data_IF_930248007154
#
_entry.id   IF_930248007154
#
_cell.length_a   1.000
_cell.length_b   1.000
_cell.length_c   1.000
_cell.angle_alpha   90.00
_cell.angle_beta   90.00
_cell.angle_gamma   90.00
#
_symmetry.space_group_name_H-M   'P 1'
#
loop_
_entity.id
_entity.type
_entity.pdbx_description
1 polymer ?
#
# COMPACT_ATOMS: atom_id res chain seq x y z
N UNK A 1 29.71 -91.29 -67.86
CA UNK A 1 29.37 -89.83 -67.46
C UNK A 1 30.31 -89.12 -67.00
N UNK A 2 31.22 -87.83 -67.47
CA UNK A 2 32.99 -87.37 -67.52
C UNK A 2 32.22 -86.59 -65.93
N UNK A 3 32.83 -86.76 -64.95
CA UNK A 3 33.11 -86.42 -63.35
C UNK A 3 34.06 -85.03 -63.88
N UNK A 4 33.07 -83.61 -63.91
CA UNK A 4 33.51 -82.34 -63.62
C UNK A 4 34.07 -82.05 -63.11
N UNK A 5 35.85 -82.10 -62.39
CA UNK A 5 36.44 -81.73 -61.31
C UNK A 5 36.85 -80.19 -61.01
N UNK A 6 35.75 -79.43 -60.90
CA UNK A 6 35.68 -78.00 -60.85
C UNK A 6 37.38 -77.64 -60.09
N UNK A 7 38.12 -77.53 -60.31
CA UNK A 7 39.29 -76.85 -59.50
C UNK A 7 38.96 -75.75 -59.36
N UNK A 8 38.84 -76.08 -57.80
CA UNK A 8 37.92 -75.35 -56.18
C UNK A 8 39.13 -74.16 -56.11
N UNK A 9 40.44 -74.54 -56.05
CA UNK A 9 42.08 -73.63 -55.10
C UNK A 9 41.42 -72.05 -55.82
N UNK A 10 41.62 -71.66 -56.61
CA UNK A 10 41.81 -70.18 -57.02
C UNK A 10 40.05 -69.39 -56.04
N UNK A 11 39.14 -70.19 -56.35
CA UNK A 11 38.20 -69.40 -55.84
C UNK A 11 38.50 -69.09 -54.15
N UNK A 12 39.30 -70.14 -53.41
CA UNK A 12 39.18 -69.96 -52.09
C UNK A 12 40.45 -68.83 -51.68
N UNK A 13 41.00 -69.29 -52.43
CA UNK A 13 42.47 -68.02 -52.53
C UNK A 13 41.47 -66.58 -52.52
N UNK A 14 40.82 -66.31 -53.37
CA UNK A 14 39.91 -64.76 -53.81
C UNK A 14 39.13 -64.70 -52.35
N UNK A 15 38.25 -65.93 -51.72
CA UNK A 15 37.85 -65.15 -51.10
C UNK A 15 38.35 -64.97 -49.18
N UNK A 16 39.60 -65.71 -49.34
CA UNK A 16 40.60 -65.53 -48.22
C UNK A 16 41.52 -64.31 -48.09
N UNK A 17 41.05 -63.76 -49.63
CA UNK A 17 41.89 -62.45 -49.52
C UNK A 17 41.05 -61.08 -49.12
N UNK A 18 39.84 -61.82 -50.16
CA UNK A 18 38.42 -60.85 -49.63
C UNK A 18 38.46 -60.88 -48.21
N UNK A 19 38.33 -61.79 -47.03
CA UNK A 19 38.15 -61.87 -45.85
C UNK A 19 39.21 -61.32 -45.27
N UNK A 20 40.24 -61.12 -45.72
CA UNK A 20 41.42 -60.27 -44.74
C UNK A 20 40.98 -58.84 -45.09
N UNK A 21 41.07 -58.66 -46.13
CA UNK A 21 40.60 -57.09 -46.47
C UNK A 21 39.04 -56.46 -45.98
N UNK A 22 38.07 -57.69 -45.82
CA UNK A 22 37.13 -57.29 -44.90
C UNK A 22 37.16 -57.39 -43.46
N UNK A 23 38.53 -57.63 -42.96
CA UNK A 23 38.94 -57.86 -41.42
C UNK A 23 39.37 -57.04 -41.43
N UNK A 24 40.38 -56.26 -42.00
CA UNK A 24 41.38 -55.38 -41.76
C UNK A 24 40.32 -53.76 -41.56
N UNK A 25 39.10 -53.86 -42.80
CA UNK A 25 37.95 -52.46 -42.90
C UNK A 25 37.53 -52.67 -41.62
N UNK A 26 37.12 -53.68 -41.01
CA UNK A 26 36.32 -53.83 -39.95
C UNK A 26 36.98 -53.33 -38.53
N UNK A 27 38.68 -54.04 -38.58
CA UNK A 27 39.58 -53.08 -37.75
C UNK A 27 39.55 -51.94 -37.39
N UNK A 28 39.83 -51.40 -38.63
CA UNK A 28 39.97 -49.84 -38.89
C UNK A 28 38.59 -49.21 -38.43
N UNK A 29 37.45 -49.52 -38.83
CA UNK A 29 36.09 -49.27 -38.20
C UNK A 29 36.10 -48.65 -36.98
N UNK A 30 36.33 -50.25 -36.01
CA UNK A 30 36.34 -50.16 -34.52
C UNK A 30 37.16 -49.10 -34.13
N UNK A 31 38.64 -48.85 -34.39
CA UNK A 31 39.42 -47.85 -34.10
C UNK A 31 38.93 -46.72 -34.12
N UNK A 32 38.27 -46.25 -35.23
CA UNK A 32 37.89 -45.16 -35.96
C UNK A 32 36.83 -44.42 -35.16
N UNK A 33 35.47 -45.95 -34.62
CA UNK A 33 34.53 -45.41 -33.57
C UNK A 33 34.96 -45.12 -32.17
N UNK A 34 36.10 -45.87 -31.85
CA UNK A 34 36.72 -45.77 -30.31
C UNK A 34 37.28 -44.38 -30.35
N UNK A 35 38.02 -43.65 -31.62
CA UNK A 35 38.60 -42.53 -31.69
C UNK A 35 37.43 -41.40 -31.54
N UNK A 36 36.50 -41.39 -31.99
CA UNK A 36 35.05 -40.50 -32.26
C UNK A 36 34.53 -40.43 -30.44
N UNK A 37 34.15 -42.01 -30.33
CA UNK A 37 34.05 -41.54 -28.68
C UNK A 37 34.58 -40.91 -28.03
N UNK A 38 35.77 -41.45 -27.80
CA UNK A 38 37.18 -40.62 -26.88
C UNK A 38 37.18 -38.99 -27.09
N UNK A 39 36.69 -38.43 -28.52
CA UNK A 39 37.12 -37.12 -28.77
C UNK A 39 35.96 -36.17 -28.36
N UNK A 40 34.32 -37.24 -28.68
CA UNK A 40 32.84 -36.61 -28.01
C UNK A 40 33.33 -36.48 -26.55
N UNK A 41 33.51 -37.56 -25.35
CA UNK A 41 33.90 -37.51 -24.14
C UNK A 41 34.72 -36.49 -23.52
N UNK A 42 35.73 -36.29 -24.29
CA UNK A 42 36.79 -35.00 -24.23
C UNK A 42 35.89 -34.22 -24.38
N UNK A 43 35.13 -33.69 -25.61
CA UNK A 43 34.24 -32.25 -25.29
C UNK A 43 33.57 -31.91 -24.63
N UNK A 44 32.58 -33.31 -24.70
CA UNK A 44 31.52 -33.14 -23.05
C UNK A 44 32.12 -33.11 -21.63
N UNK A 45 33.32 -33.17 -21.34
CA UNK A 45 34.29 -32.48 -19.68
C UNK A 45 34.18 -31.61 -20.37
N UNK A 46 34.79 -30.96 -21.50
CA UNK A 46 35.56 -29.81 -21.49
C UNK A 46 33.85 -28.62 -21.41
N UNK A 47 33.04 -28.93 -22.21
CA UNK A 47 31.58 -28.45 -21.68
C UNK A 47 31.00 -28.22 -20.73
N UNK A 48 30.92 -29.39 -20.22
CA UNK A 48 30.40 -29.63 -18.36
C UNK A 48 31.32 -28.76 -17.84
N UNK A 49 32.49 -28.29 -17.89
CA UNK A 49 33.23 -27.89 -16.62
C UNK A 49 32.96 -26.36 -17.13
N UNK A 50 32.74 -25.99 -18.32
CA UNK A 50 32.49 -24.19 -18.72
C UNK A 50 31.00 -24.22 -18.21
N UNK A 51 30.28 -25.18 -18.49
CA UNK A 51 28.75 -25.07 -18.02
C UNK A 51 28.94 -25.03 -16.09
N UNK A 52 29.63 -25.77 -15.62
CA UNK A 52 29.77 -25.86 -14.01
C UNK A 52 29.89 -24.70 -13.67
N UNK A 53 31.24 -24.00 -14.50
CA UNK A 53 31.72 -22.71 -14.43
C UNK A 53 30.68 -20.96 -14.18
N UNK A 54 29.64 -21.31 -15.80
CA UNK A 54 29.03 -20.42 -15.78
C UNK A 54 27.74 -20.17 -15.00
N UNK A 55 27.48 -21.77 -13.94
CA UNK A 55 26.44 -21.92 -13.25
C UNK A 55 26.95 -21.07 -11.69
N UNK A 56 28.23 -21.31 -11.24
CA UNK A 56 28.62 -20.84 -10.48
C UNK A 56 28.84 -19.42 -10.73
N UNK A 57 29.25 -18.56 -11.60
CA UNK A 57 29.68 -17.33 -12.15
C UNK A 57 27.88 -16.31 -11.77
N UNK A 58 27.01 -17.13 -12.16
CA UNK A 58 25.31 -16.54 -11.98
C UNK A 58 25.07 -16.97 -10.81
N UNK A 59 25.33 -18.11 -9.67
CA UNK A 59 25.12 -17.64 -8.17
C UNK A 59 25.86 -16.54 -7.94
N UNK A 60 26.59 -16.39 -8.16
CA UNK A 60 27.47 -15.51 -7.57
C UNK A 60 27.35 -13.81 -7.87
N UNK A 61 26.58 -14.02 -9.25
CA UNK A 61 26.24 -12.81 -9.29
C UNK A 61 24.50 -12.52 -8.92
N UNK A 62 23.80 -13.32 -8.71
CA UNK A 62 22.70 -13.78 -7.97
C UNK A 62 22.71 -12.83 -6.68
N UNK A 63 23.84 -13.92 -5.51
CA UNK A 63 23.53 -13.54 -4.40
C UNK A 63 24.34 -12.06 -3.98
N UNK A 64 25.54 -11.50 -5.18
CA UNK A 64 25.73 -10.37 -5.22
C UNK A 64 24.60 -8.52 -5.31
N UNK A 65 23.46 -9.49 -6.40
CA UNK A 65 23.02 -8.29 -6.46
C UNK A 65 21.67 -8.69 -5.60
N UNK A 66 21.37 -9.33 -4.61
CA UNK A 66 20.47 -9.75 -3.51
C UNK A 66 20.82 -9.14 -2.33
N UNK A 67 22.74 -8.88 -2.01
CA UNK A 67 23.00 -8.34 -0.97
C UNK A 67 22.96 -6.74 -1.05
N UNK A 68 23.36 -6.38 -2.33
CA UNK A 68 23.75 -4.86 -2.32
C UNK A 68 21.85 -4.41 -2.28
N UNK A 69 20.68 -5.17 -3.00
CA UNK A 69 19.71 -4.43 -3.59
C UNK A 69 18.52 -4.74 -1.93
N UNK A 70 18.23 -5.89 -1.48
CA UNK A 70 17.35 -6.13 -0.41
C UNK A 70 17.23 -5.06 0.70
N UNK A 71 18.66 -4.66 1.60
CA UNK A 71 18.84 -3.61 2.16
C UNK A 71 18.05 -2.42 1.76
N UNK A 72 18.39 -2.09 0.61
CA UNK A 72 17.97 -1.04 -0.09
C UNK A 72 16.41 -0.81 -0.72
N UNK A 73 15.63 -2.44 -0.97
CA UNK A 73 14.48 -2.57 -1.12
C UNK A 73 13.79 -2.57 0.12
N UNK A 74 14.31 -2.59 1.18
CA UNK A 74 13.72 -2.65 2.99
C UNK A 74 13.54 -1.52 3.18
N UNK A 75 14.57 -0.76 2.85
CA UNK A 75 14.48 0.90 3.40
C UNK A 75 13.57 1.35 2.61
N UNK A 76 13.65 1.27 1.59
CA UNK A 76 12.67 2.38 0.96
C UNK A 76 11.25 1.43 0.95
N UNK A 77 10.84 0.07 1.43
CA UNK A 77 9.65 -0.54 1.62
C UNK A 77 9.15 0.57 3.17
N UNK A 78 10.42 0.61 3.73
CA UNK A 78 9.85 1.21 5.12
C UNK A 78 9.81 2.05 5.19
N UNK A 79 10.67 3.10 4.50
CA UNK A 79 10.44 4.31 4.08
C UNK A 79 8.77 5.04 4.32
N UNK A 80 8.59 4.40 2.69
CA UNK A 80 6.96 4.30 2.18
C UNK A 80 5.61 4.16 3.20
N UNK A 81 5.87 2.58 3.78
CA UNK A 81 5.17 2.55 5.29
C UNK A 81 5.64 3.33 6.26
N UNK A 82 6.12 4.07 6.61
CA UNK A 82 6.63 5.18 7.79
C UNK A 82 6.08 6.44 6.97
N UNK A 83 6.07 6.66 5.78
CA UNK A 83 5.41 8.53 5.56
C UNK A 83 3.75 7.92 5.50
N UNK A 84 3.17 6.71 4.91
CA UNK A 84 1.84 6.55 4.91
C UNK A 84 1.50 6.73 6.14
N UNK A 85 1.77 5.98 7.24
CA UNK A 85 1.22 6.01 8.53
C UNK A 85 1.47 7.22 9.10
N UNK A 86 3.22 7.56 9.64
CA UNK A 86 3.33 8.55 10.10
C UNK A 86 3.31 9.77 9.64
N UNK A 87 3.37 10.32 8.88
CA UNK A 87 3.36 11.20 7.51
C UNK A 87 1.44 11.33 7.62
N UNK A 88 0.94 10.73 7.28
CA UNK A 88 -0.63 11.03 7.14
C UNK A 88 -1.33 11.29 8.41
N UNK A 89 -0.74 11.07 9.24
CA UNK A 89 -1.23 10.80 11.15
C UNK A 89 -1.41 12.23 11.49
N UNK A 90 0.03 12.77 10.84
CA UNK A 90 0.71 14.36 11.49
C UNK A 90 -0.13 15.39 10.39
N UNK A 91 -0.42 14.94 9.10
CA UNK A 91 -0.99 15.34 8.27
C UNK A 91 -2.57 15.85 8.50
N UNK A 92 -3.17 14.57 9.43
CA UNK A 92 -4.68 14.82 9.62
C UNK A 92 -4.62 15.86 11.16
N UNK A 93 -3.79 15.71 12.26
CA UNK A 93 -3.22 16.59 13.10
C UNK A 93 -3.23 17.86 13.13
N UNK A 94 -2.61 18.07 11.91
CA UNK A 94 -1.70 19.61 11.32
C UNK A 94 -3.07 20.02 10.60
N UNK A 95 -4.09 19.56 10.20
CA UNK A 95 -5.05 20.01 9.44
C UNK A 95 -6.35 20.35 10.81
N UNK A 96 -6.65 19.15 11.55
CA UNK A 96 -7.51 19.14 12.45
C UNK A 96 -7.07 20.65 13.53
N UNK A 97 -5.82 20.74 13.69
CA UNK A 97 -5.72 22.32 14.54
C UNK A 97 -5.68 23.14 13.76
N UNK A 98 -5.71 23.50 12.35
CA UNK A 98 -5.62 24.49 11.70
C UNK A 98 -7.53 25.52 11.97
N UNK A 99 -7.34 26.89 12.55
CA UNK A 99 -8.63 26.70 13.22
C UNK A 99 -9.58 27.41 11.82
N UNK A 100 -8.71 27.79 10.21
CA UNK A 100 -9.36 27.88 8.82
C UNK A 100 -9.74 26.55 8.53
N UNK A 101 -9.45 25.44 8.81
CA UNK A 101 -9.66 24.33 8.24
C UNK A 101 -11.20 23.75 9.40
N UNK A 102 -11.16 23.77 10.50
CA UNK A 102 -12.25 23.68 11.35
C UNK A 102 -13.13 24.22 11.01
N UNK A 103 -13.21 25.53 10.99
CA UNK A 103 -13.87 27.20 10.57
C UNK A 103 -14.99 26.26 9.21
N UNK A 104 -14.23 26.00 8.10
CA UNK A 104 -14.61 25.53 6.72
C UNK A 104 -15.01 24.28 7.28
N UNK A 105 -15.11 23.43 7.54
CA UNK A 105 -14.99 22.24 7.96
C UNK A 105 -16.45 22.02 9.19
N UNK A 106 -16.23 22.45 9.96
CA UNK A 106 -17.98 23.20 10.75
C UNK A 106 -19.12 23.65 9.92
N UNK A 107 -18.42 24.23 8.90
CA UNK A 107 -19.45 24.98 8.22
C UNK A 107 -20.26 24.37 6.90
N UNK A 108 -19.12 23.60 6.33
CA UNK A 108 -19.68 22.15 5.33
C UNK A 108 -20.84 21.23 6.21
N UNK A 109 -20.61 20.70 7.28
CA UNK A 109 -21.25 19.62 7.86
C UNK A 109 -22.06 19.93 7.94
N UNK A 110 -22.64 21.80 8.61
CA UNK A 110 -23.30 22.21 9.10
C UNK A 110 -24.52 21.95 7.97
N UNK A 111 -23.79 22.66 6.96
CA UNK A 111 -24.84 22.47 5.40
C UNK A 111 -24.87 21.56 4.90
N UNK A 112 -24.27 20.17 4.88
CA UNK A 112 -24.43 19.24 4.53
C UNK A 112 -25.85 18.53 5.29
N UNK A 113 -25.28 18.59 6.59
CA UNK A 113 -26.74 18.34 7.57
C UNK A 113 -28.22 18.61 7.01
N UNK A 114 -28.12 20.46 6.40
CA UNK A 114 -29.15 21.14 6.24
C UNK A 114 -29.68 20.89 5.03
N UNK A 115 -28.99 20.42 4.05
CA UNK A 115 -29.18 19.94 2.62
C UNK A 115 -29.71 18.31 2.68
N UNK A 116 -28.91 17.36 3.41
CA UNK A 116 -29.80 16.24 3.97
C UNK A 116 -31.35 16.20 4.41
N UNK A 117 -31.34 17.25 5.26
CA UNK A 117 -32.74 17.41 5.57
C UNK A 117 -33.64 18.14 4.65
N UNK A 118 -33.02 19.02 3.39
CA UNK A 118 -33.99 19.39 2.77
C UNK A 118 -34.04 18.26 1.58
N UNK A 119 -33.25 17.25 1.45
CA UNK A 119 -33.69 15.98 0.23
C UNK A 119 -34.09 15.10 0.98
N UNK A 120 -34.18 14.60 2.30
CA UNK A 120 -35.45 14.00 2.59
C UNK A 120 -36.60 14.64 2.80
N UNK A 121 -37.06 15.79 2.67
CA UNK A 121 -38.45 16.37 2.85
C UNK A 121 -38.93 16.20 1.43
N UNK A 122 -38.06 16.53 0.49
CA UNK A 122 -38.51 16.39 -1.11
C UNK A 122 -39.02 15.73 -1.39
N UNK A 123 -38.00 13.80 -1.01
CA UNK A 123 -38.48 12.83 -1.40
C UNK A 123 -39.45 12.52 -1.03
N UNK A 124 -39.70 13.00 0.47
CA UNK A 124 -40.79 12.69 1.29
C UNK A 124 -42.17 13.03 0.69
N UNK A 125 -42.26 14.20 0.18
CA UNK A 125 -43.75 15.03 -0.75
C UNK A 125 -43.68 14.11 -2.01
N UNK A 126 -42.17 14.16 -2.70
CA UNK A 126 -42.48 12.99 -3.80
C UNK A 126 -43.26 11.85 -3.82
N UNK A 127 -42.59 11.12 -2.37
CA UNK A 127 -43.72 10.08 -2.45
C UNK A 127 -44.94 9.64 -2.20
N UNK A 128 -45.70 10.44 -1.89
CA UNK A 128 -46.49 10.84 -0.79
C UNK A 128 -47.80 11.23 -1.82
N UNK A 129 -46.98 11.76 -2.88
CA UNK A 129 -47.91 12.42 -4.01
C UNK A 129 -48.96 13.24 -3.62
N UNK A 130 -49.00 14.05 -2.74
CA UNK A 130 -50.23 14.28 -2.44
C UNK A 130 -51.10 15.81 -2.79
N UNK A 131 -49.92 16.61 -4.28
CA UNK A 131 -50.32 17.12 -4.95
C UNK A 131 -50.08 18.77 -4.61
N UNK A 132 -49.68 18.84 -3.75
CA UNK A 132 -48.70 19.73 -2.55
C UNK A 132 -47.19 19.90 -3.26
N UNK A 133 -47.29 21.21 -4.01
CA UNK A 133 -45.88 21.57 -4.51
C UNK A 133 -44.77 21.59 -2.91
N UNK A 134 -43.65 21.24 -3.40
CA UNK A 134 -42.44 21.38 -2.49
C UNK A 134 -42.20 22.93 -2.07
N UNK A 135 -42.74 23.69 -3.02
CA UNK A 135 -42.58 25.55 -2.92
C UNK A 135 -43.15 25.82 -1.41
N UNK A 136 -44.83 25.13 -1.21
CA UNK A 136 -45.64 25.42 -0.16
C UNK A 136 -45.00 25.08 1.10
N UNK A 137 -44.11 24.43 1.15
CA UNK A 137 -43.55 23.60 2.79
C UNK A 137 -42.70 24.64 3.34
N UNK A 138 -43.19 25.62 4.43
CA UNK A 138 -42.60 26.23 5.04
C UNK A 138 -40.99 25.99 5.59
N UNK A 139 -40.55 24.88 5.62
CA UNK A 139 -39.56 24.10 6.36
C UNK A 139 -38.69 23.95 5.11
N UNK A 140 -39.27 23.77 3.78
CA UNK A 140 -37.98 23.91 2.44
C UNK A 140 -37.44 25.15 1.77
N UNK A 141 -35.92 25.10 1.52
CA UNK A 141 -35.52 26.14 1.40
C UNK A 141 -34.54 25.62 0.56
N UNK A 142 -34.76 26.18 -1.05
CA UNK A 142 -33.92 25.74 -2.07
C UNK A 142 -32.52 26.25 -2.59
N UNK A 143 -32.27 27.55 -1.08
CA UNK A 143 -30.96 28.03 -1.80
C UNK A 143 -29.98 27.29 -0.84
N UNK A 144 -30.25 25.83 0.17
CA UNK A 144 -29.47 25.38 0.82
C UNK A 144 -28.96 24.29 -0.20
N UNK A 145 -29.01 24.66 -1.13
CA UNK A 145 -28.21 24.01 -2.25
C UNK A 145 -27.08 24.15 -3.08
N UNK A 146 -27.54 25.82 -3.26
CA UNK A 146 -25.98 26.20 -3.51
C UNK A 146 -25.44 26.82 -2.44
N UNK A 147 -25.49 27.30 -1.52
CA UNK A 147 -24.63 27.55 -0.50
C UNK A 147 -23.88 26.01 -0.04
N UNK A 148 -24.53 25.09 0.17
CA UNK A 148 -23.74 23.27 0.62
C UNK A 148 -22.46 24.01 -0.27
N UNK A 149 -22.53 23.71 -2.03
CA UNK A 149 -21.76 23.42 -2.89
C UNK A 149 -20.44 24.77 -3.02
N UNK A 150 -21.10 26.17 -2.61
CA UNK A 150 -20.05 27.14 -2.43
C UNK A 150 -19.11 27.17 -1.11
N UNK A 151 -19.72 26.59 -0.54
CA UNK A 151 -19.13 26.32 1.37
C UNK A 151 -18.06 24.87 1.19
N UNK A 152 -19.02 23.76 0.08
CA UNK A 152 -17.98 23.07 -0.13
C UNK A 152 -16.28 23.38 -1.19
N UNK A 153 -16.92 24.02 -2.10
CA UNK A 153 -15.57 25.15 -2.75
C UNK A 153 -14.52 25.36 -1.99
N UNK A 154 -15.04 26.47 -1.11
CA UNK A 154 -14.01 26.99 -0.26
C UNK A 154 -13.23 25.64 0.60
N UNK A 155 -14.00 25.21 1.15
CA UNK A 155 -13.53 24.13 1.94
C UNK A 155 -12.25 23.30 1.01
N UNK A 156 -12.09 23.17 -0.51
CA UNK A 156 -11.35 22.78 -1.01
C UNK A 156 -10.26 23.69 -1.27
N UNK A 157 -10.75 25.03 -1.44
CA UNK A 157 -9.87 26.12 -1.67
C UNK A 157 -9.01 26.62 -0.05
N UNK A 158 -9.18 25.79 0.85
CA UNK A 158 -8.30 26.24 2.49
C UNK A 158 -7.61 24.94 1.65
N UNK A 159 -6.41 25.33 1.07
CA UNK A 159 -5.00 25.40 0.38
C UNK A 159 -4.57 24.14 1.97
N UNK A 160 -4.63 22.69 1.15
CA UNK A 160 -3.89 21.82 2.41
C UNK A 160 -2.94 22.34 1.97
N UNK A 161 -1.89 23.71 2.70
CA UNK A 161 -0.71 23.96 2.70
C UNK A 161 0.61 22.53 3.35
N UNK A 162 0.35 21.94 3.51
CA UNK A 162 0.64 20.64 4.19
C UNK A 162 0.61 19.40 2.89
N UNK A 163 -0.55 19.05 2.00
CA UNK A 163 -0.09 18.90 0.80
C UNK A 163 0.83 19.23 -0.34
N UNK A 164 0.80 20.51 -0.64
CA UNK A 164 1.56 21.39 -1.18
C UNK A 164 3.01 20.72 -0.96
N UNK A 165 3.35 20.96 0.61
CA UNK A 165 4.51 20.45 1.10
C UNK A 165 4.92 19.24 1.35
N UNK A 166 3.90 18.08 1.74
CA UNK A 166 4.47 17.06 1.39
C UNK A 166 4.90 16.39 -0.36
N UNK A 167 3.75 16.66 -0.84
CA UNK A 167 3.79 17.04 -2.63
C UNK A 167 5.49 17.25 -2.79
N UNK A 168 6.22 18.80 -2.59
CA UNK A 168 7.49 19.13 -2.64
C UNK A 168 8.35 18.02 -2.55
N UNK A 169 8.01 17.57 -1.63
CA UNK A 169 9.39 16.20 -0.82
C UNK A 169 9.01 14.78 -1.65
N UNK A 170 8.24 14.95 -2.27
CA UNK A 170 8.00 13.37 -2.83
C UNK A 170 8.93 12.47 -3.16
N UNK A 171 10.27 12.92 -3.73
CA UNK A 171 11.84 12.51 -3.51
C UNK A 171 12.76 12.87 -2.40
N UNK A 172 12.26 13.55 -1.57
CA UNK A 172 13.42 13.73 -0.70
C UNK A 172 13.54 12.38 -0.06
N UNK A 173 14.92 12.26 0.82
CA UNK A 173 15.07 10.51 1.68
C UNK A 173 14.24 11.01 2.81
N UNK A 174 14.05 10.21 3.65
CA UNK A 174 13.67 10.02 4.61
C UNK A 174 14.63 10.45 5.98
N UNK A 175 15.58 10.43 5.75
CA UNK A 175 16.08 11.72 6.77
C UNK A 175 16.41 12.87 6.17
N UNK A 176 16.16 13.57 5.05
CA UNK A 176 15.72 15.05 5.10
C UNK A 176 14.83 15.33 5.44
N UNK A 177 13.36 14.36 5.31
CA UNK A 177 12.55 14.51 5.65
C UNK A 177 12.15 14.56 7.12
N UNK A 178 12.70 13.58 8.13
CA UNK A 178 13.03 13.61 9.59
C UNK A 178 13.59 15.02 9.94
N UNK A 179 14.46 15.71 9.39
CA UNK A 179 15.16 16.79 9.37
C UNK A 179 14.02 18.48 9.03
N UNK A 180 13.22 17.70 8.30
CA UNK A 180 12.83 18.85 8.15
C UNK A 180 11.31 18.74 9.36
N UNK A 181 12.07 18.93 10.50
CA UNK A 181 11.23 20.30 11.62
C UNK A 181 9.87 20.09 11.92
N UNK A 182 9.76 18.21 11.78
CA UNK A 182 7.98 17.78 12.08
C UNK A 182 8.69 17.34 14.28
N UNK A 183 9.67 16.97 14.08
CA UNK A 183 10.06 16.68 15.54
C UNK A 183 9.48 18.16 16.61
N UNK A 184 10.52 19.10 16.14
CA UNK A 184 10.68 20.57 17.10
C UNK A 184 8.80 20.92 17.05
N UNK A 185 8.44 20.82 15.98
CA UNK A 185 6.37 21.36 16.21
C UNK A 185 6.31 20.58 16.81
N UNK A 186 6.18 19.22 17.19
CA UNK A 186 5.61 18.33 17.66
C UNK A 186 5.65 18.68 19.43
N UNK A 187 6.74 19.02 19.62
CA UNK A 187 7.12 18.65 21.40
C UNK A 187 6.46 20.53 21.47
N UNK A 188 6.60 21.45 20.47
CA UNK A 188 6.22 22.59 21.47
C UNK A 188 4.49 22.68 21.23
N UNK A 189 4.11 21.96 20.63
CA UNK A 189 2.27 21.26 20.48
C UNK A 189 2.18 20.15 21.43
N UNK A 190 2.36 19.87 21.65
CA UNK A 190 2.35 18.96 22.74
C UNK A 190 2.47 19.54 23.61
N UNK A 191 3.60 20.55 24.37
CA UNK A 191 3.96 21.03 25.43
C UNK A 191 2.84 22.42 25.69
N UNK A 192 2.41 22.90 24.39
CA UNK A 192 1.36 23.94 24.15
C UNK A 192 0.02 23.21 24.82
N UNK A 193 -0.46 22.04 24.17
CA UNK A 193 -1.97 21.52 25.16
C UNK A 193 -1.84 20.76 26.54
N UNK A 194 -0.48 20.75 26.66
CA UNK A 194 -0.43 20.37 28.10
C UNK A 194 -0.42 21.55 29.21
N UNK A 195 -0.03 22.78 28.70
CA UNK A 195 -0.50 23.62 29.60
C UNK A 195 -1.54 24.32 29.67
N UNK A 196 -2.35 23.89 28.57
CA UNK A 196 -4.02 24.20 28.36
C UNK A 196 -4.45 23.44 28.92
N UNK A 197 -4.54 22.01 29.26
CA UNK A 197 -5.09 20.73 30.00
C UNK A 197 -4.91 21.21 31.59
N UNK A 198 -3.54 21.80 31.71
CA UNK A 198 -3.21 22.55 33.10
C UNK A 198 -4.47 23.35 33.46
N UNK A 199 -3.88 24.46 32.12
CA UNK A 199 -5.07 25.51 33.11
C UNK A 199 -6.80 24.86 33.35
N UNK A 200 -7.26 24.55 32.30
CA UNK A 200 -8.30 23.87 31.92
C UNK A 200 -9.37 23.38 33.20
N UNK A 201 -7.89 22.28 33.83
CA UNK A 201 -7.98 21.69 35.01
C UNK A 201 -7.94 22.58 36.66
N UNK A 202 -7.78 23.70 36.30
CA UNK A 202 -7.27 24.50 37.49
C UNK A 202 -8.59 25.34 37.44
N UNK A 203 -9.50 25.33 36.13
CA UNK A 203 -10.30 26.08 36.00
C UNK A 203 -11.64 25.88 36.72
N UNK A 204 -11.91 24.09 36.32
CA UNK A 204 -12.77 23.30 36.43
C UNK A 204 -12.68 23.06 38.68
N UNK A 205 -11.77 23.31 39.07
CA UNK A 205 -11.20 23.32 40.67
C UNK A 205 -11.92 24.12 41.26
N UNK A 206 -12.20 25.66 40.68
CA UNK A 206 -12.58 26.86 40.70
C UNK A 206 -14.16 27.43 41.40
N UNK A 207 -15.02 26.28 40.75
CA UNK A 207 -16.84 26.39 40.68
C UNK A 207 -16.62 26.31 41.89
N UNK A 208 -17.39 27.61 43.24
CA UNK A 208 -17.59 27.71 44.12
C UNK A 208 -19.14 26.82 44.52
N UNK A 209 -18.96 25.82 44.97
CA UNK A 209 -20.23 25.25 45.43
C UNK A 209 -21.50 25.69 46.35
N UNK A 210 -22.33 26.50 45.15
CA UNK A 210 -23.13 27.31 45.71
C UNK A 210 -24.56 26.49 46.56
N UNK A 211 -23.87 26.53 48.15
CA UNK A 211 -25.13 25.41 49.09
C UNK A 211 -26.17 26.20 48.73
N UNK A 212 -27.17 25.42 48.24
CA UNK A 212 -28.33 25.42 48.51
C UNK A 212 -29.22 25.89 49.67
N UNK A 213 -29.59 26.62 50.06
CA UNK A 213 -30.28 26.57 51.40
C UNK A 213 -31.51 26.64 51.73
N UNK A 214 -31.69 25.55 52.23
CA UNK A 214 -33.27 24.76 52.33
C UNK A 214 -33.52 25.78 52.90
N UNK A 215 -34.68 26.65 52.96
CA UNK A 215 -35.72 27.53 53.48
C UNK A 215 -36.83 26.59 53.26
N UNK A 216 -37.52 25.93 54.20
CA UNK A 216 -38.90 25.81 54.46
C UNK A 216 -39.46 25.04 55.93
N UNK A 217 -40.15 25.98 56.56
CA UNK A 217 -40.87 25.41 57.93
C UNK A 217 -41.72 26.95 58.21
N UNK A 218 -42.70 27.73 57.14
CA UNK A 218 -44.19 28.07 58.08
C UNK A 218 -45.00 26.84 58.07
N UNK A 219 -45.35 26.84 59.84
CA UNK A 219 -46.42 26.32 60.30
C UNK A 219 -47.50 27.04 59.75
N UNK A 220 -48.60 25.94 58.98
CA UNK A 220 -49.88 26.92 58.68
C UNK A 220 -51.07 26.14 60.21
N UNK A 221 -51.45 27.14 61.02
CA UNK A 221 -52.48 26.76 62.18
C UNK A 221 -53.74 25.96 61.33
N UNK A 222 -54.10 24.81 62.34
CA UNK A 222 -55.40 24.30 61.96
C UNK A 222 -56.22 25.30 62.78
N UNK A 223 -57.01 25.97 62.29
CA UNK A 223 -58.53 26.62 62.82
C UNK A 223 -59.71 25.38 62.70
N UNK A 224 -60.33 24.52 63.71
CA UNK A 224 -60.93 24.26 63.51
C UNK A 224 -62.22 24.35 63.66
N UNK A 225 -63.22 24.52 62.88
CA UNK A 225 -64.98 25.53 63.27
C UNK A 225 -65.89 24.62 62.55
N UNK A 226 -66.79 24.14 63.26
CA UNK A 226 -68.20 23.57 62.81
C UNK A 226 -68.30 22.56 61.10
N UNK A 227 -68.75 21.69 61.21
CA UNK A 227 -70.12 21.53 61.90
C UNK A 227 -70.04 19.59 62.24
#
# INVERSE_FOLDING_TARGET
MPELVLDSHPKVHALEATCFGLRDQVSRYEHLKQHIEESQDAQMSILNDKVAKLDADILEMALHLKEKFDPHLLTTISGQRWLLTHGLKLAVVKCINLPKYLAAFGAAMSLAIKKGMQNGLSAGIDHKKAGRSLADVAAYNPVTGTDFNSTLQRLREVDFMLLSELSSHKYASVTNIMDINLLESLVDLVMDLSKLLRVIANLDRSKPTTKIMTMNNISYTKNNLYC
#
